data_IF_158620490757
#
_entry.id   IF_158620490757
#
_cell.length_a   1.000
_cell.length_b   1.000
_cell.length_c   1.000
_cell.angle_alpha   90.00
_cell.angle_beta   90.00
_cell.angle_gamma   90.00
#
_symmetry.space_group_name_H-M   'P 1'
#
loop_
_entity.id
_entity.type
_entity.pdbx_description
1 polymer ?
#
# COMPACT_ATOMS: atom_id res chain seq x y z
N UNK A 1 -51.98 -35.51 44.75
CA UNK A 1 -51.79 -34.08 43.32
C UNK A 1 -50.57 -33.05 42.91
N UNK A 2 -49.58 -34.04 42.28
CA UNK A 2 -48.65 -33.19 41.73
C UNK A 2 -48.48 -32.65 40.53
N UNK A 3 -48.03 -31.04 40.65
CA UNK A 3 -47.64 -30.19 40.16
C UNK A 3 -46.41 -29.97 39.80
N UNK A 4 -45.95 -30.32 38.15
CA UNK A 4 -44.31 -30.66 38.33
C UNK A 4 -44.34 -29.10 37.35
N UNK A 5 -43.46 -27.98 38.01
CA UNK A 5 -43.49 -27.23 37.53
C UNK A 5 -42.08 -27.28 36.34
N UNK A 6 -41.96 -26.89 35.03
CA UNK A 6 -41.54 -27.25 34.23
C UNK A 6 -40.58 -25.76 33.77
N UNK A 7 -39.66 -25.67 33.70
CA UNK A 7 -38.51 -24.54 34.45
C UNK A 7 -37.89 -24.38 32.42
N UNK A 8 -38.42 -23.81 31.92
CA UNK A 8 -37.91 -23.84 30.68
C UNK A 8 -36.90 -22.91 30.26
N UNK A 9 -35.67 -23.33 29.95
CA UNK A 9 -34.40 -22.57 29.93
C UNK A 9 -34.15 -21.94 28.69
N UNK A 10 -34.35 -20.60 28.73
CA UNK A 10 -34.19 -20.32 27.26
C UNK A 10 -32.25 -20.09 27.18
N UNK A 11 -32.00 -20.62 26.40
CA UNK A 11 -30.51 -20.65 25.67
C UNK A 11 -30.79 -19.86 25.04
N UNK A 12 -29.47 -18.60 25.03
CA UNK A 12 -29.58 -17.15 24.66
C UNK A 12 -28.11 -17.44 23.61
N UNK A 13 -28.54 -17.93 22.58
CA UNK A 13 -27.15 -18.29 21.63
C UNK A 13 -26.79 -16.90 21.11
N UNK A 14 -25.66 -16.68 21.53
CA UNK A 14 -24.74 -15.14 21.42
C UNK A 14 -24.00 -16.04 20.26
N UNK A 15 -24.29 -15.10 18.99
CA UNK A 15 -23.72 -15.24 17.74
C UNK A 15 -22.63 -14.18 17.47
N UNK A 16 -21.71 -14.29 17.91
CA UNK A 16 -20.26 -14.12 17.77
C UNK A 16 -19.98 -13.84 16.23
N UNK A 17 -20.55 -12.54 15.43
CA UNK A 17 -20.33 -12.40 14.26
C UNK A 17 -18.83 -11.97 14.14
N UNK A 18 -17.81 -13.19 13.87
CA UNK A 18 -16.56 -12.90 13.75
C UNK A 18 -15.94 -11.94 12.34
N UNK A 19 -15.11 -10.54 12.62
CA UNK A 19 -14.92 -9.88 12.06
C UNK A 19 -13.68 -10.61 11.01
N UNK A 20 -14.09 -11.03 9.82
CA UNK A 20 -13.21 -11.65 8.80
C UNK A 20 -11.69 -10.35 8.67
N UNK A 21 -10.94 -10.97 8.87
CA UNK A 21 -9.63 -9.87 8.83
C UNK A 21 -9.51 -9.44 7.75
N UNK A 22 -9.32 -8.10 7.76
CA UNK A 22 -9.32 -6.96 6.73
C UNK A 22 -8.19 -7.39 5.76
N UNK A 23 -6.91 -7.99 5.87
CA UNK A 23 -6.33 -8.59 5.17
C UNK A 23 -6.89 -9.38 3.62
N UNK A 24 -7.81 -9.97 4.02
CA UNK A 24 -8.99 -10.95 2.58
C UNK A 24 -9.56 -9.24 2.08
N UNK A 25 -9.54 -8.10 2.10
CA UNK A 25 -10.12 -6.81 1.65
C UNK A 25 -9.10 -6.58 0.51
N UNK A 26 -7.69 -6.41 0.49
CA UNK A 26 -6.94 -5.88 -0.38
C UNK A 26 -6.60 -7.50 -1.29
N UNK A 27 -7.45 -7.25 -2.23
CA UNK A 27 -7.14 -8.82 -3.40
C UNK A 27 -7.06 -7.86 -4.19
N UNK A 28 -6.39 -8.65 -5.29
CA UNK A 28 -5.74 -8.10 -6.77
C UNK A 28 -7.12 -7.33 -7.60
N UNK A 29 -8.36 -7.11 -7.21
CA UNK A 29 -9.50 -7.10 -8.04
C UNK A 29 -9.67 -5.56 -6.85
N UNK A 30 -9.31 -5.40 -6.23
CA UNK A 30 -9.95 -4.34 -5.22
C UNK A 30 -9.76 -2.89 -5.77
N UNK A 31 -10.86 -2.08 -5.81
CA UNK A 31 -11.19 -0.75 -6.91
C UNK A 31 -10.74 0.20 -5.26
N UNK A 32 -9.58 -0.21 -4.61
CA UNK A 32 -9.49 1.26 -3.76
C UNK A 32 -8.65 2.12 -4.49
N UNK A 33 -8.57 4.00 -3.77
CA UNK A 33 -8.34 4.93 -4.15
C UNK A 33 -6.45 4.31 -4.30
N UNK A 34 -5.94 3.97 -3.82
CA UNK A 34 -4.36 3.93 -3.85
C UNK A 34 -4.15 2.84 -5.14
N UNK A 35 -5.09 2.17 -5.07
CA UNK A 35 -4.85 1.45 -7.02
C UNK A 35 -5.01 2.53 -7.83
N UNK A 36 -6.01 3.40 -8.10
CA UNK A 36 -6.82 4.17 -8.21
C UNK A 36 -5.19 5.37 -8.97
N UNK A 37 -4.80 5.41 -7.44
CA UNK A 37 -3.46 6.07 -7.81
C UNK A 37 -2.13 5.58 -8.32
N UNK A 38 -1.87 4.83 -8.47
CA UNK A 38 -1.10 3.54 -8.86
C UNK A 38 -1.13 3.50 -10.62
N UNK A 39 -2.53 3.41 -10.68
CA UNK A 39 -2.54 3.37 -12.33
C UNK A 39 -2.66 4.97 -13.09
N UNK A 40 -3.04 5.53 -12.24
CA UNK A 40 -2.96 7.04 -12.91
C UNK A 40 -1.43 7.37 -12.79
N UNK A 41 -0.47 7.13 -11.85
CA UNK A 41 0.50 7.41 -12.02
C UNK A 41 1.75 6.88 -13.05
N UNK A 42 1.31 5.36 -13.01
CA UNK A 42 1.83 4.07 -14.09
C UNK A 42 1.66 4.99 -15.65
N UNK A 43 0.41 5.53 -15.73
CA UNK A 43 -0.23 6.14 -17.17
C UNK A 43 0.63 7.68 -17.34
N UNK A 44 1.06 8.42 -16.28
CA UNK A 44 1.22 9.49 -16.46
C UNK A 44 2.80 9.56 -16.56
N UNK A 45 3.41 8.62 -16.28
CA UNK A 45 4.81 8.20 -15.85
C UNK A 45 5.46 7.27 -17.23
N UNK A 46 5.53 7.72 -18.08
CA UNK A 46 6.14 6.12 -18.87
C UNK A 46 7.32 5.86 -19.19
N UNK A 47 8.38 6.23 -18.00
CA UNK A 47 9.87 6.01 -17.56
C UNK A 47 9.50 4.69 -16.72
N UNK A 48 8.68 4.66 -16.21
CA UNK A 48 8.00 3.65 -14.84
C UNK A 48 8.10 2.25 -15.29
N UNK A 49 8.39 1.16 -14.94
CA UNK A 49 8.42 0.15 -15.20
C UNK A 49 7.72 -0.55 -14.15
N UNK A 50 7.61 0.04 -12.84
CA UNK A 50 6.44 -0.32 -11.91
C UNK A 50 6.58 0.79 -10.74
N UNK A 51 5.29 0.88 -10.18
CA UNK A 51 4.96 1.42 -8.90
C UNK A 51 4.08 0.60 -8.23
N UNK A 52 4.45 0.51 -6.86
CA UNK A 52 3.84 0.26 -5.64
C UNK A 52 4.05 1.26 -3.97
N UNK A 53 2.40 1.15 -3.82
CA UNK A 53 2.35 1.69 -2.33
C UNK A 53 2.27 0.37 -1.35
N UNK A 54 3.40 0.70 -0.37
CA UNK A 54 3.39 -0.37 0.71
C UNK A 54 3.24 0.23 2.17
N UNK A 55 2.35 0.32 2.74
CA UNK A 55 1.48 0.48 4.27
C UNK A 55 0.83 -0.42 5.06
N UNK A 56 0.75 -0.38 6.24
CA UNK A 56 0.03 -1.11 7.21
C UNK A 56 -1.29 -0.64 7.12
N UNK A 57 -2.10 -1.84 6.61
CA UNK A 57 -3.50 -1.57 6.14
C UNK A 57 -4.58 -1.46 8.17
N UNK A 58 -5.28 -0.88 8.14
CA UNK A 58 -6.08 -1.14 9.29
C UNK A 58 -6.51 -2.36 9.76
N UNK A 59 -6.49 -2.38 10.93
CA UNK A 59 -6.17 -3.55 11.92
C UNK A 59 -5.30 -4.27 11.49
N UNK A 60 -3.88 -4.03 10.80
CA UNK A 60 -2.89 -4.95 10.81
C UNK A 60 -1.45 -4.43 11.47
N UNK A 61 -0.52 -5.44 11.60
CA UNK A 61 0.34 -4.73 12.34
C UNK A 61 1.81 -5.09 11.46
N UNK A 62 1.47 -5.11 10.31
CA UNK A 62 2.32 -5.83 8.82
C UNK A 62 1.97 -4.64 7.78
N UNK A 63 3.18 -4.22 7.63
CA UNK A 63 3.10 -3.26 6.28
C UNK A 63 3.08 -4.41 4.60
N UNK A 64 2.30 -4.13 4.42
CA UNK A 64 2.42 -5.00 3.29
C UNK A 64 2.27 -4.09 1.34
N UNK A 65 2.06 -4.22 0.39
CA UNK A 65 1.95 -3.83 -0.59
C UNK A 65 0.73 -3.70 -1.15
N UNK A 66 -0.26 -2.33 -0.55
CA UNK A 66 -1.57 -2.45 -0.94
C UNK A 66 -2.00 -1.97 -2.30
N UNK A 67 -1.37 -1.20 -3.31
CA UNK A 67 -1.34 -0.91 -4.14
C UNK A 67 -0.12 -1.51 -5.38
N UNK A 68 -0.73 -1.79 -6.77
CA UNK A 68 0.82 -2.13 -7.62
C UNK A 68 0.38 -2.32 -8.84
N UNK A 69 1.04 -1.97 -10.17
CA UNK A 69 0.47 -2.19 -11.46
C UNK A 69 0.38 -4.05 -11.64
N UNK A 70 1.64 -4.21 -11.31
CA UNK A 70 1.63 -5.60 -11.39
C UNK A 70 0.79 -6.30 -10.02
N UNK A 71 -0.22 -6.34 -10.12
CA UNK A 71 -1.23 -7.40 -9.34
C UNK A 71 -0.96 -8.35 -8.70
N UNK A 72 0.18 -9.23 -9.47
CA UNK A 72 0.30 -10.79 -8.68
C UNK A 72 1.06 -10.43 -7.33
N UNK A 73 2.08 -9.24 -7.04
CA UNK A 73 2.22 -8.81 -5.93
C UNK A 73 1.54 -7.99 -4.55
N UNK A 74 0.19 -7.95 -5.12
CA UNK A 74 -0.46 -7.55 -4.08
C UNK A 74 -0.67 -8.45 -2.99
N UNK A 75 -0.29 -7.90 -1.30
CA UNK A 75 -0.48 -8.21 0.03
C UNK A 75 0.92 -9.23 0.39
N UNK A 76 1.64 -9.32 -0.59
CA UNK A 76 3.29 -9.52 -0.27
C UNK A 76 3.49 -8.03 0.77
N UNK A 77 4.16 -8.82 1.86
CA UNK A 77 5.04 -7.73 2.98
C UNK A 77 6.10 -7.11 2.35
N UNK A 78 6.12 -5.66 3.53
CA UNK A 78 7.24 -4.58 2.67
C UNK A 78 8.95 -5.41 3.26
N UNK A 79 9.36 -5.63 2.14
CA UNK A 79 10.74 -5.70 2.46
C UNK A 79 11.59 -4.80 3.58
N UNK A 80 12.70 -5.19 4.43
CA UNK A 80 13.49 -4.47 5.40
C UNK A 80 13.55 -3.14 4.95
N UNK A 81 14.10 -2.58 4.05
CA UNK A 81 14.82 -1.83 3.29
C UNK A 81 13.06 -0.51 3.05
N UNK A 82 12.63 -1.21 2.45
CA UNK A 82 10.80 -0.47 2.07
C UNK A 82 10.31 0.17 4.03
N UNK A 83 10.82 -0.86 4.99
CA UNK A 83 10.78 -0.43 6.57
C UNK A 83 11.68 0.16 7.14
N UNK A 84 12.83 0.47 6.20
CA UNK A 84 13.45 1.79 6.73
C UNK A 84 13.61 2.90 6.30
N UNK A 85 12.69 2.91 5.31
CA UNK A 85 12.15 4.08 4.17
C UNK A 85 11.08 4.82 4.79
N UNK A 86 10.09 4.06 5.03
CA UNK A 86 9.11 4.00 6.04
C UNK A 86 9.67 4.72 7.25
N UNK A 87 10.34 4.57 7.97
CA UNK A 87 10.73 4.67 9.79
C UNK A 87 11.46 5.64 9.55
N UNK A 88 12.76 6.25 8.66
CA UNK A 88 13.72 7.06 8.37
C UNK A 88 13.02 8.61 7.57
N UNK A 89 12.36 7.92 6.70
CA UNK A 89 11.90 9.05 5.53
C UNK A 89 13.02 9.44 4.39
N UNK A 90 13.90 8.70 4.38
CA UNK A 90 15.33 8.67 3.79
C UNK A 90 14.85 8.01 2.42
N UNK A 91 15.14 8.78 1.05
CA UNK A 91 15.13 8.04 0.34
C UNK A 91 16.05 7.50 -0.78
N UNK A 92 15.65 5.88 -0.98
CA UNK A 92 16.74 4.77 -1.60
C UNK A 92 17.02 4.82 -3.18
N UNK A 93 17.99 4.75 -3.21
CA UNK A 93 18.25 4.46 -5.40
C UNK A 93 19.35 3.34 -5.05
N UNK A 94 18.35 1.94 -6.12
CA UNK A 94 19.77 1.29 -5.80
C UNK A 94 19.42 0.66 -7.62
N UNK A 95 20.78 0.91 -8.25
CA UNK A 95 21.27 0.43 -9.37
C UNK A 95 21.22 -0.82 -9.78
N UNK A 96 19.74 -1.29 -10.76
CA UNK A 96 19.35 -2.91 -10.82
C UNK A 96 20.16 -3.24 -12.45
N UNK A 97 21.37 -3.03 -12.53
CA UNK A 97 21.36 -3.07 -14.16
C UNK A 97 21.15 -4.15 -14.61
N UNK A 98 21.15 -5.44 -14.65
CA UNK A 98 20.75 -7.19 -14.87
C UNK A 98 18.81 -6.41 -15.00
N UNK A 99 18.30 -5.82 -14.95
CA UNK A 99 16.57 -5.63 -14.78
C UNK A 99 16.37 -4.15 -15.77
N UNK A 100 17.75 -3.14 -15.87
CA UNK A 100 17.45 -2.19 -16.37
C UNK A 100 16.53 -1.06 -15.73
N UNK A 101 17.46 -0.85 -14.32
CA UNK A 101 15.95 -0.13 -13.61
C UNK A 101 17.01 0.39 -12.89
N UNK A 102 16.79 1.74 -11.90
CA UNK A 102 17.15 2.27 -10.93
C UNK A 102 15.95 1.63 -9.88
N UNK A 103 15.94 0.75 -8.67
CA UNK A 103 15.18 0.33 -7.39
C UNK A 103 14.99 1.85 -7.14
N UNK A 104 14.01 2.68 -6.38
CA UNK A 104 13.48 3.66 -5.62
C UNK A 104 12.97 3.10 -4.64
N UNK A 105 13.24 3.69 -3.44
CA UNK A 105 11.93 3.97 -2.20
C UNK A 105 12.20 5.24 -1.83
N UNK A 106 10.97 5.51 -1.87
CA UNK A 106 10.52 6.87 -1.44
C UNK A 106 9.22 6.99 -0.25
N UNK A 107 9.49 7.63 1.05
CA UNK A 107 8.32 7.79 1.73
C UNK A 107 6.71 7.73 1.57
N UNK A 108 6.46 7.57 1.44
CA UNK A 108 4.46 7.87 0.87
C UNK A 108 4.00 8.87 2.36
N UNK A 109 4.03 9.83 1.69
CA UNK A 109 3.28 11.49 2.20
C UNK A 109 1.81 11.33 2.08
N UNK A 110 1.23 12.10 3.03
CA UNK A 110 -0.06 13.03 3.17
C UNK A 110 -0.08 13.94 2.44
N UNK A 111 -1.07 14.52 2.54
CA UNK A 111 -0.93 16.08 2.50
C UNK A 111 -0.54 16.98 3.82
N UNK A 112 -0.76 16.59 4.74
CA UNK A 112 -0.06 17.26 5.63
C UNK A 112 1.21 17.11 5.85
N UNK A 113 2.32 15.90 5.13
CA UNK A 113 3.33 15.25 5.19
C UNK A 113 4.14 14.63 6.38
N UNK A 114 2.81 13.64 6.61
CA UNK A 114 3.26 12.73 7.04
C UNK A 114 3.61 11.83 6.22
N UNK A 115 4.43 10.72 7.18
CA UNK A 115 4.81 9.46 6.26
C UNK A 115 4.08 8.18 6.65
N UNK A 116 3.13 7.80 6.04
CA UNK A 116 2.02 7.06 5.84
C UNK A 116 2.38 5.68 5.62
N UNK A 117 3.80 5.44 4.51
CA UNK A 117 4.31 4.05 4.15
C UNK A 117 5.46 4.27 3.24
N UNK A 118 5.35 3.50 2.26
CA UNK A 118 6.74 3.74 1.13
C UNK A 118 5.90 3.68 -0.23
N UNK A 119 6.50 4.26 -0.83
CA UNK A 119 6.56 3.99 -2.25
C UNK A 119 7.73 3.59 -3.28
N UNK A 120 7.28 2.28 -4.00
CA UNK A 120 8.57 1.53 -4.16
C UNK A 120 8.49 1.99 -5.70
N UNK A 121 9.36 2.50 -6.64
CA UNK A 121 9.59 2.80 -8.10
C UNK A 121 10.56 2.36 -8.81
N UNK A 122 10.14 1.45 -9.95
CA UNK A 122 11.27 0.95 -10.91
C UNK A 122 11.13 1.72 -12.16
N UNK A 123 12.35 2.21 -11.74
CA UNK A 123 12.65 3.84 -13.21
C UNK A 123 13.19 2.45 -14.57
N UNK A 124 12.98 2.94 -15.42
CA UNK A 124 14.05 2.34 -16.67
C UNK A 124 14.97 3.19 -16.53
N UNK A 125 16.08 1.99 -17.16
CA UNK A 125 17.53 3.03 -17.57
C UNK A 125 17.27 3.74 -19.01
N UNK A 126 18.11 4.69 -19.22
CA UNK A 126 18.93 5.05 -20.74
C UNK A 126 19.93 5.46 -20.35
N UNK A 127 20.31 5.73 -21.59
CA UNK A 127 21.79 6.78 -22.39
C UNK A 127 22.07 7.51 -21.14
N UNK A 128 21.19 8.24 -20.39
CA UNK A 128 21.92 9.42 -19.85
C UNK A 128 21.48 9.35 -17.76
N UNK A 129 20.92 7.75 -17.57
CA UNK A 129 20.17 7.49 -16.64
C UNK A 129 21.60 7.76 -15.33
N UNK A 130 21.29 8.62 -14.54
CA UNK A 130 22.40 8.47 -13.04
C UNK A 130 21.71 8.44 -11.88
N UNK A 131 22.02 7.84 -10.94
CA UNK A 131 21.65 7.69 -9.39
C UNK A 131 20.61 9.03 -8.99
N UNK A 132 21.40 10.02 -9.33
CA UNK A 132 20.77 11.41 -9.20
C UNK A 132 19.46 12.03 -9.80
N UNK A 133 19.46 11.96 -11.11
CA UNK A 133 18.29 11.59 -12.23
C UNK A 133 17.56 11.14 -11.40
N UNK A 134 17.64 9.81 -11.39
CA UNK A 134 16.62 8.48 -10.66
C UNK A 134 16.04 9.33 -9.37
N UNK A 135 16.78 9.51 -8.55
CA UNK A 135 16.48 10.57 -7.34
C UNK A 135 15.40 11.43 -7.48
N UNK A 136 15.48 12.34 -8.30
CA UNK A 136 15.46 13.23 -9.02
C UNK A 136 13.62 13.10 -9.51
N UNK A 137 13.56 12.01 -10.33
CA UNK A 137 12.38 11.96 -10.87
C UNK A 137 11.64 10.81 -9.76
N UNK A 138 12.07 10.51 -8.81
CA UNK A 138 11.44 9.71 -7.61
C UNK A 138 10.57 10.86 -6.91
N UNK A 139 11.22 11.94 -6.77
CA UNK A 139 11.06 13.38 -5.63
C UNK A 139 9.73 13.64 -6.13
N UNK A 140 9.79 14.22 -7.42
CA UNK A 140 8.59 14.19 -8.55
C UNK A 140 7.10 13.59 -8.01
N UNK A 141 7.65 12.70 -8.40
CA UNK A 141 6.50 11.64 -8.09
C UNK A 141 6.02 11.35 -6.95
N UNK A 142 6.55 11.49 -5.87
CA UNK A 142 6.30 11.36 -4.50
C UNK A 142 5.27 13.30 -4.25
N UNK A 143 5.68 13.83 -4.50
CA UNK A 143 5.25 15.35 -4.83
C UNK A 143 3.96 14.77 -5.20
N UNK A 144 3.89 14.13 -6.59
CA UNK A 144 2.25 14.17 -7.11
C UNK A 144 1.52 13.88 -6.08
N UNK A 145 2.35 12.17 -5.75
CA UNK A 145 1.21 11.24 -5.04
C UNK A 145 0.94 11.83 -3.94
N UNK A 146 1.87 12.90 -2.82
CA UNK A 146 1.35 13.66 -1.55
C UNK A 146 0.39 14.87 -1.63
N UNK A 147 -0.03 15.20 -3.04
CA UNK A 147 -0.91 16.29 -3.73
C UNK A 147 -2.23 15.73 -3.29
N UNK A 148 -2.62 14.24 -3.80
CA UNK A 148 -3.57 13.78 -4.08
C UNK A 148 -4.01 12.89 -2.86
N UNK A 149 -3.34 12.26 -1.84
CA UNK A 149 -3.43 11.94 -1.08
C UNK A 149 -3.68 12.57 0.63
N UNK A 150 -4.94 12.54 0.62
CA UNK A 150 -5.76 13.43 2.10
C UNK A 150 -5.14 12.97 3.26
N UNK A 151 -5.13 11.64 3.41
CA UNK A 151 -5.07 10.98 4.69
C UNK A 151 -4.66 9.46 4.39
N UNK A 152 -3.96 8.85 5.24
CA UNK A 152 -4.01 6.86 5.44
C UNK A 152 -5.07 6.69 4.97
N UNK A 153 -6.16 6.65 5.44
CA UNK A 153 -7.35 6.22 5.46
C UNK A 153 -7.79 6.16 4.55
N UNK A 154 -8.12 7.05 3.21
CA UNK A 154 -8.33 7.48 2.05
C UNK A 154 -7.80 6.54 1.37
N UNK A 155 -6.64 6.32 1.50
CA UNK A 155 -6.02 4.53 0.39
C UNK A 155 -6.75 3.43 0.21
N UNK A 156 -7.39 3.67 1.28
CA UNK A 156 -8.52 2.25 1.82
C UNK A 156 -10.03 2.25 1.10
N UNK A 157 -10.16 3.38 1.10
CA UNK A 157 -11.54 3.51 0.82
C UNK A 157 -11.97 3.16 -1.04
N UNK A 158 -13.17 2.30 -1.09
CA UNK A 158 -14.02 1.99 -2.57
C UNK A 158 -13.81 3.65 -3.03
N UNK A 159 -13.42 3.42 -4.46
CA UNK A 159 -13.26 4.45 -5.75
C UNK A 159 -14.21 3.55 -6.43
N UNK A 160 -15.16 5.02 -7.46
CA UNK A 160 -15.75 3.79 -8.35
C UNK A 160 -15.19 3.47 -9.17
#
# INVERSE_FOLDING_TARGET
>A
MNSKKLCAMLALSILVAGAAPILAQISADSHIFAQKLVEETIAKHPELRQIGLHTTPPNSTQSVIIAINDRKKMGKKSDPDDLEVMKTGKPTAELMEKKGIYDLGFPLLDQSGAIIGTAVMEVKLSAESTKEGALNRGKIIQEELRKEIPSKEKLFETVP
#
